data_IF_264807136149
#
_entry.id   IF_264807136149
#
_cell.length_a   1.000
_cell.length_b   1.000
_cell.length_c   1.000
_cell.angle_alpha   90.00
_cell.angle_beta   90.00
_cell.angle_gamma   90.00
#
_symmetry.space_group_name_H-M   'P 1'
#
loop_
_entity.id
_entity.type
_entity.pdbx_description
1 polymer ?
#
# COMPACT_ATOMS: atom_id res chain seq x y z
N UNK A 1 2.44 -16.85 9.38
CA UNK A 1 2.11 -18.01 8.96
C UNK A 1 0.63 -17.59 8.08
N UNK A 2 0.38 -17.36 7.18
CA UNK A 2 -0.49 -16.76 5.88
C UNK A 2 -0.27 -15.13 5.56
N UNK A 3 0.62 -15.05 4.80
CA UNK A 3 0.98 -13.90 3.98
C UNK A 3 -0.17 -14.60 3.31
N UNK A 4 -1.13 -14.29 3.17
CA UNK A 4 -2.20 -14.27 1.77
C UNK A 4 -1.66 -12.75 1.14
N UNK A 5 -0.75 -13.26 -0.23
CA UNK A 5 -0.37 -12.44 -1.04
C UNK A 5 -1.64 -12.62 -2.37
N UNK A 6 -2.76 -11.45 -1.58
CA UNK A 6 -3.64 -10.62 -2.49
C UNK A 6 -3.21 -9.95 -3.27
N UNK A 7 -2.19 -10.33 -4.24
CA UNK A 7 -1.58 -9.80 -5.32
C UNK A 7 -3.49 -9.93 -5.93
N UNK A 8 -3.94 -8.69 -6.27
CA UNK A 8 -5.38 -7.83 -6.82
C UNK A 8 -5.20 -8.17 -8.08
N UNK A 9 -5.86 -9.76 -8.02
CA UNK A 9 -6.02 -10.38 -9.81
C UNK A 9 -7.30 -9.85 -10.24
N UNK A 10 -8.12 -9.46 -9.10
CA UNK A 10 -9.38 -9.02 -9.99
C UNK A 10 -9.66 -7.80 -11.15
N UNK A 11 -8.99 -7.53 -11.24
CA UNK A 11 -8.45 -6.57 -12.93
C UNK A 11 -7.64 -6.68 -14.01
N UNK A 12 -7.30 -8.20 -13.87
CA UNK A 12 -6.26 -8.55 -15.55
C UNK A 12 -7.07 -8.32 -16.38
N UNK A 13 -6.31 -7.87 -17.60
CA UNK A 13 -7.05 -7.63 -19.02
C UNK A 13 -7.28 -9.32 -19.54
N UNK A 14 -9.13 -8.91 -20.32
CA UNK A 14 -9.43 -10.33 -20.45
C UNK A 14 -9.58 -9.92 -21.92
N UNK A 15 -9.50 -10.91 -22.66
CA UNK A 15 -9.83 -11.23 -24.39
C UNK A 15 -11.50 -11.19 -24.20
N UNK A 16 -12.04 -10.62 -25.73
CA UNK A 16 -13.19 -10.52 -26.30
C UNK A 16 -14.33 -11.30 -25.60
N UNK A 17 -13.42 -12.94 -25.34
CA UNK A 17 -14.54 -13.62 -25.09
C UNK A 17 -14.23 -14.13 -23.12
N UNK A 18 -13.63 -13.17 -22.46
CA UNK A 18 -13.49 -13.17 -21.04
C UNK A 18 -12.10 -13.76 -20.50
N UNK A 19 -11.64 -14.51 -21.34
CA UNK A 19 -10.64 -15.48 -20.44
C UNK A 19 -9.71 -14.11 -20.36
N UNK A 20 -8.43 -14.77 -19.14
CA UNK A 20 -7.23 -14.09 -18.84
C UNK A 20 -6.30 -14.20 -19.52
N UNK A 21 -5.72 -13.26 -20.36
CA UNK A 21 -4.68 -13.39 -21.06
C UNK A 21 -3.52 -13.02 -20.77
N UNK A 22 -3.55 -12.64 -19.47
CA UNK A 22 -1.90 -13.07 -18.73
C UNK A 22 -1.40 -14.29 -18.93
N UNK A 23 -1.93 -15.72 -18.61
CA UNK A 23 -1.56 -16.90 -18.34
C UNK A 23 -0.79 -17.33 -20.15
N UNK A 24 -1.32 -16.77 -21.14
CA UNK A 24 -0.89 -17.49 -22.34
C UNK A 24 0.27 -15.98 -22.88
N UNK A 25 -0.05 -14.72 -21.83
CA UNK A 25 0.97 -13.74 -22.32
C UNK A 25 2.39 -14.41 -21.53
N UNK A 26 2.60 -14.71 -20.91
CA UNK A 26 3.57 -15.28 -19.55
C UNK A 26 4.19 -13.89 -19.23
N UNK A 27 3.59 -13.05 -19.27
CA UNK A 27 4.10 -11.51 -18.87
C UNK A 27 5.60 -11.33 -19.91
N UNK A 28 5.82 -11.80 -21.43
CA UNK A 28 6.69 -11.32 -22.12
C UNK A 28 5.88 -10.95 -23.70
N UNK A 29 4.67 -11.55 -23.88
CA UNK A 29 4.50 -11.39 -25.16
C UNK A 29 3.02 -10.29 -25.55
N UNK A 30 3.05 -9.63 -24.02
CA UNK A 30 2.41 -8.08 -24.18
C UNK A 30 0.70 -8.06 -24.97
N UNK A 31 0.31 -9.05 -24.64
CA UNK A 31 -1.27 -9.72 -25.54
C UNK A 31 -2.26 -8.67 -24.61
N UNK A 32 -1.71 -8.28 -23.68
CA UNK A 32 -2.68 -7.11 -23.27
C UNK A 32 -2.59 -5.03 -23.85
N UNK A 33 -2.00 -4.95 -24.65
CA UNK A 33 -1.62 -4.00 -25.63
C UNK A 33 -0.82 -3.02 -24.60
N UNK A 34 -0.18 -3.07 -23.36
CA UNK A 34 0.36 -2.35 -22.82
C UNK A 34 1.79 -2.17 -23.21
N UNK A 35 2.52 -1.40 -23.04
CA UNK A 35 4.24 -1.43 -23.25
C UNK A 35 5.05 -2.27 -22.23
N UNK A 36 4.43 -2.22 -20.91
CA UNK A 36 5.01 -2.85 -19.94
C UNK A 36 3.62 -4.03 -19.07
N UNK A 37 4.06 -4.93 -19.05
CA UNK A 37 3.74 -6.04 -18.08
C UNK A 37 3.15 -5.09 -16.52
N UNK A 38 1.92 -4.67 -16.50
CA UNK A 38 1.43 -4.67 -14.90
C UNK A 38 1.98 -5.73 -14.19
N UNK A 39 2.18 -6.76 -14.48
CA UNK A 39 2.40 -7.91 -13.10
C UNK A 39 3.81 -7.59 -12.68
N UNK A 40 4.70 -7.45 -13.54
CA UNK A 40 5.85 -7.53 -13.58
C UNK A 40 6.18 -6.47 -12.89
N UNK A 41 6.02 -5.41 -13.47
CA UNK A 41 5.97 -3.90 -12.59
C UNK A 41 5.50 -3.92 -11.16
N UNK A 42 4.28 -4.26 -11.23
CA UNK A 42 4.05 -4.80 -9.46
C UNK A 42 5.20 -5.95 -8.63
N UNK A 43 5.80 -6.97 -9.20
CA UNK A 43 7.01 -7.68 -8.74
C UNK A 43 7.91 -6.81 -8.31
N UNK A 44 8.56 -5.67 -9.42
CA UNK A 44 9.89 -5.29 -9.03
C UNK A 44 9.96 -4.71 -8.00
N UNK A 45 8.98 -3.63 -8.06
CA UNK A 45 8.62 -2.62 -6.74
C UNK A 45 8.34 -3.12 -5.55
N UNK A 46 7.58 -4.33 -5.38
CA UNK A 46 7.08 -5.31 -4.38
C UNK A 46 8.38 -5.64 -3.91
N UNK A 47 9.68 -6.33 -4.74
CA UNK A 47 10.88 -6.94 -4.62
C UNK A 47 12.02 -6.27 -3.96
N UNK A 48 12.04 -4.83 -4.31
CA UNK A 48 12.62 -3.76 -4.32
C UNK A 48 12.25 -2.96 -2.73
N UNK A 49 11.01 -2.80 -2.74
CA UNK A 49 10.53 -2.12 -0.86
C UNK A 49 10.80 -3.86 0.03
N UNK A 50 10.67 -5.18 -0.27
CA UNK A 50 11.18 -6.23 0.42
C UNK A 50 12.68 -6.26 1.08
N UNK A 51 12.99 -5.91 0.05
CA UNK A 51 14.61 -5.36 0.21
C UNK A 51 15.21 -5.31 1.25
N UNK A 52 14.44 -3.33 1.38
CA UNK A 52 14.54 -2.42 2.17
C UNK A 52 14.33 -3.05 3.68
N UNK A 53 13.31 -3.60 3.46
CA UNK A 53 12.62 -4.18 4.97
C UNK A 53 13.25 -5.19 6.38
N UNK A 54 14.10 -4.60 6.90
CA UNK A 54 14.78 -5.73 8.03
C UNK A 54 13.90 -5.78 9.08
N UNK A 55 14.16 -7.27 8.85
CA UNK A 55 12.96 -7.42 10.72
C UNK A 55 11.41 -7.08 10.40
N UNK A 56 11.03 -7.27 12.00
CA UNK A 56 9.75 -7.22 12.24
C UNK A 56 9.09 -5.41 13.12
N UNK A 57 10.27 -4.34 12.36
CA UNK A 57 10.07 -3.21 13.53
C UNK A 57 10.60 -2.19 12.22
N UNK A 58 9.78 -1.34 11.75
CA UNK A 58 9.66 -0.63 11.14
C UNK A 58 9.40 0.71 11.54
N UNK A 59 10.38 2.13 11.57
CA UNK A 59 10.52 3.28 11.69
C UNK A 59 10.41 4.02 10.98
N UNK A 60 9.63 4.98 10.40
CA UNK A 60 9.84 6.01 9.32
C UNK A 60 8.48 6.89 9.64
N UNK A 61 8.88 8.20 8.57
CA UNK A 61 7.97 9.42 8.74
C UNK A 61 6.71 9.03 7.78
N UNK A 62 5.98 8.70 8.45
CA UNK A 62 4.14 8.33 8.25
C UNK A 62 3.90 9.46 7.45
N UNK A 63 3.51 9.37 5.92
CA UNK A 63 2.57 10.31 5.35
C UNK A 63 1.41 10.45 6.42
N UNK A 64 0.15 11.65 5.85
CA UNK A 64 -0.73 11.66 6.53
C UNK A 64 -2.25 10.50 6.20
N UNK A 65 -1.48 9.23 5.11
CA UNK A 65 -2.04 8.42 4.72
C UNK A 65 -1.78 7.20 5.79
N UNK A 66 -3.41 7.08 6.28
CA UNK A 66 -3.80 6.07 6.78
C UNK A 66 -4.62 4.52 6.26
N UNK A 67 -4.06 3.57 6.62
CA UNK A 67 -5.29 2.43 5.87
C UNK A 67 -6.24 1.75 6.81
N UNK A 68 -7.12 2.04 5.93
CA UNK A 68 -8.68 1.52 6.72
C UNK A 68 -9.10 0.50 5.51
N UNK A 69 -9.13 -0.44 6.14
CA UNK A 69 -9.76 -2.45 5.21
C UNK A 69 -11.02 -2.77 5.15
N UNK A 70 -11.36 -2.91 4.34
CA UNK A 70 -13.11 -2.89 3.89
C UNK A 70 -13.86 -4.35 4.37
N UNK A 71 -12.94 -5.06 4.90
CA UNK A 71 -13.28 -6.64 5.09
C UNK A 71 -13.54 -6.80 6.59
N UNK A 72 -14.76 -7.20 7.45
CA UNK A 72 -14.39 -7.59 8.44
C UNK A 72 -15.74 -6.38 9.29
N UNK A 73 -16.20 -5.67 8.40
CA UNK A 73 -17.04 -4.36 9.17
C UNK A 73 -18.13 -5.29 10.19
N UNK A 74 -18.29 -5.11 11.32
CA UNK A 74 -17.92 -2.84 12.09
C UNK A 74 -16.53 -3.77 12.61
N UNK A 75 -16.04 -4.87 12.25
CA UNK A 75 -14.58 -5.17 12.66
C UNK A 75 -13.40 -4.81 11.52
N UNK A 76 -13.03 -3.56 11.66
CA UNK A 76 -12.10 -3.24 10.69
C UNK A 76 -10.73 -3.15 10.91
N UNK A 77 -9.99 -3.42 9.77
CA UNK A 77 -8.24 -3.51 10.00
C UNK A 77 -7.78 -2.06 9.98
N UNK A 78 -7.53 -1.22 10.98
CA UNK A 78 -6.85 -0.08 10.67
C UNK A 78 -4.92 -0.07 10.48
N UNK A 79 -4.55 1.01 10.43
CA UNK A 79 -2.99 1.65 10.61
C UNK A 79 -2.50 2.30 9.25
N UNK A 80 -1.24 3.07 10.07
CA UNK A 80 -0.38 3.90 9.63
C UNK A 80 -0.14 3.30 8.23
N UNK A 81 0.27 4.17 7.10
CA UNK A 81 1.54 3.77 5.90
C UNK A 81 2.65 4.59 6.03
N UNK A 82 3.79 2.82 6.09
CA UNK A 82 5.23 3.71 6.29
C UNK A 82 5.80 3.25 5.59
N UNK A 83 7.14 4.49 4.93
CA UNK A 83 7.83 3.90 4.41
C UNK A 83 9.01 3.52 5.06
N UNK A 84 9.99 2.35 4.68
CA UNK A 84 11.25 2.27 5.51
C UNK A 84 12.41 2.96 5.45
N UNK A 85 12.02 4.04 5.19
CA UNK A 85 13.22 5.58 5.07
C UNK A 85 12.89 6.73 6.13
N UNK A 86 13.25 7.65 6.93
CA UNK A 86 13.05 9.04 7.41
C UNK A 86 12.77 9.92 6.43
N UNK A 87 12.57 10.91 6.75
CA UNK A 87 12.19 12.41 5.85
C UNK A 87 11.01 12.84 5.46
N UNK A 88 11.12 13.69 4.22
CA UNK A 88 9.78 14.10 4.00
C UNK A 88 8.77 13.06 2.90
N UNK A 89 7.83 12.51 3.42
CA UNK A 89 6.87 11.39 2.87
C UNK A 89 5.96 11.65 2.07
N UNK A 90 5.42 13.49 2.28
CA UNK A 90 4.57 13.94 1.58
C UNK A 90 4.54 13.96 0.21
N UNK A 91 5.44 13.70 -0.19
CA UNK A 91 5.57 13.36 -1.92
C UNK A 91 4.54 11.57 -1.80
N UNK A 92 4.78 11.08 -1.13
CA UNK A 92 4.66 9.98 -1.67
C UNK A 92 3.00 8.85 -1.41
N UNK A 93 2.32 10.47 -0.88
CA UNK A 93 0.95 10.29 -0.47
C UNK A 93 0.11 11.74 -1.22
N UNK A 94 0.81 12.53 -1.87
CA UNK A 94 0.03 13.66 -2.09
C UNK A 94 -0.37 13.77 -3.66
N UNK A 95 -1.68 12.77 -4.39
CA UNK A 95 -1.48 12.46 -6.23
C UNK A 95 -1.63 14.03 -6.36
N UNK A 96 -1.57 14.84 -5.96
CA UNK A 96 -1.87 16.43 -7.02
C UNK A 96 -0.75 16.69 -7.11
N UNK A 97 0.47 16.19 -6.64
CA UNK A 97 1.98 16.36 -7.02
C UNK A 97 2.39 15.44 -7.87
N UNK A 98 1.79 14.35 -7.97
CA UNK A 98 1.98 13.40 -9.38
C UNK A 98 1.60 13.72 -10.83
N UNK A 99 1.11 14.66 -11.03
CA UNK A 99 0.92 15.24 -12.59
C UNK A 99 2.32 15.59 -13.25
N UNK A 100 2.60 15.23 -14.10
CA UNK A 100 3.89 14.76 -14.84
C UNK A 100 5.01 14.28 -14.39
N UNK A 101 4.70 12.86 -13.34
CA UNK A 101 6.14 12.26 -13.10
C UNK A 101 5.58 11.04 -14.03
N UNK A 102 6.64 10.16 -14.07
CA UNK A 102 6.65 8.74 -14.99
C UNK A 102 5.31 7.87 -14.00
N UNK A 103 4.70 6.83 -14.32
CA UNK A 103 4.52 6.16 -13.94
C UNK A 103 5.15 5.08 -13.02
N UNK A 104 6.26 5.07 -13.52
CA UNK A 104 7.47 3.98 -12.69
C UNK A 104 7.63 4.57 -11.68
N UNK A 105 7.69 6.44 -11.33
CA UNK A 105 7.78 7.25 -9.59
C UNK A 105 6.62 7.03 -9.25
N UNK A 106 5.33 6.78 -9.89
CA UNK A 106 4.37 6.94 -8.98
C UNK A 106 3.90 5.18 -8.39
N UNK A 107 4.35 4.20 -9.09
CA UNK A 107 4.57 3.05 -8.62
C UNK A 107 5.47 2.15 -7.57
N UNK A 108 6.64 3.33 -7.69
CA UNK A 108 7.50 2.89 -6.51
C UNK A 108 7.48 4.10 -5.32
N UNK A 109 6.52 5.34 -5.46
CA UNK A 109 5.95 6.11 -4.32
C UNK A 109 4.64 4.97 -3.69
N UNK A 110 3.73 4.81 -4.25
CA UNK A 110 2.85 3.48 -3.20
C UNK A 110 3.15 2.69 -2.89
N UNK A 111 4.60 1.75 -3.71
CA UNK A 111 5.08 0.39 -3.20
C UNK A 111 5.83 0.43 -2.49
N UNK A 112 6.63 1.42 -1.51
CA UNK A 112 7.76 2.14 -1.00
C UNK A 112 6.57 2.21 0.69
N UNK A 113 5.68 2.38 0.58
CA UNK A 113 4.43 2.33 1.48
C UNK A 113 3.74 1.20 2.07
N UNK A 114 4.38 0.79 2.98
CA UNK A 114 4.45 -0.07 3.75
C UNK A 114 3.16 -0.63 4.96
N UNK A 115 1.56 -1.33 4.80
CA UNK A 115 0.73 -0.89 5.74
C UNK A 115 0.94 -1.81 6.86
N UNK A 116 0.67 -0.79 7.95
CA UNK A 116 0.52 -1.86 9.36
C UNK A 116 -0.77 -2.18 9.35
N UNK A 117 -1.17 -3.16 10.04
CA UNK A 117 -2.73 -3.68 10.44
C UNK A 117 -2.72 -3.93 11.84
N UNK A 118 -3.75 -3.12 12.54
CA UNK A 118 -4.07 -3.68 13.86
C UNK A 118 -5.80 -3.77 13.58
N UNK A 119 -6.46 -4.56 14.25
CA UNK A 119 -7.45 -4.78 14.53
C UNK A 119 -8.45 -3.70 15.46
N UNK A 120 -9.13 -3.30 15.06
CA UNK A 120 -9.92 -2.70 15.77
C UNK A 120 -11.59 -2.95 15.88
N UNK A 121 -12.56 -3.49 16.79
CA UNK A 121 -13.76 -3.79 17.41
C UNK A 121 -14.55 -2.77 16.47
N UNK A 122 -14.17 -0.87 17.05
CA UNK A 122 -15.53 -0.19 16.85
C UNK A 122 -13.94 0.93 16.54
N UNK A 123 -14.89 1.87 15.43
CA UNK A 123 -14.19 2.66 14.65
C UNK A 123 -14.41 4.19 15.66
N UNK A 124 -15.08 4.15 16.91
CA UNK A 124 -15.62 5.68 17.47
C UNK A 124 -14.51 6.02 18.32
N UNK A 125 -13.90 7.32 17.81
CA UNK A 125 -12.59 7.45 18.92
C UNK A 125 -13.24 7.98 20.63
N UNK A 126 -14.78 8.35 19.82
CA UNK A 126 -15.17 8.74 21.33
C UNK A 126 -15.62 7.70 22.34
N UNK A 127 -15.29 6.35 21.90
CA UNK A 127 -15.37 5.29 22.79
C UNK A 127 -14.20 4.75 23.18
N UNK A 128 -13.43 5.59 22.79
CA UNK A 128 -12.03 5.27 24.10
C UNK A 128 -11.16 4.13 23.54
N UNK A 129 -10.55 4.25 22.12
CA UNK A 129 -9.90 3.13 21.52
C UNK A 129 -8.72 3.81 21.17
N UNK A 130 -7.36 4.05 22.33
CA UNK A 130 -6.07 4.95 21.82
C UNK A 130 -5.70 4.50 20.66
N UNK A 131 -5.64 3.62 19.92
CA UNK A 131 -5.21 3.24 18.81
C UNK A 131 -5.88 3.85 17.06
N UNK A 132 -7.05 4.20 17.29
CA UNK A 132 -8.04 5.11 16.55
C UNK A 132 -7.87 6.31 16.67
N UNK A 133 -7.43 6.76 18.18
CA UNK A 133 -7.14 8.28 18.62
C UNK A 133 -5.76 8.75 17.77
N UNK A 134 -4.80 7.44 18.19
CA UNK A 134 -3.75 7.84 17.57
C UNK A 134 -3.51 7.84 15.94
N UNK A 135 -4.44 7.14 15.61
CA UNK A 135 -4.44 6.73 13.75
C UNK A 135 -5.33 8.56 13.31
N UNK A 136 -6.21 9.08 13.79
CA UNK A 136 -6.56 9.84 13.69
C UNK A 136 -5.65 11.63 13.80
N UNK A 137 -5.22 11.41 14.79
CA UNK A 137 -4.18 12.47 14.92
C UNK A 137 -3.02 12.04 13.53
N UNK A 138 -2.66 11.07 13.23
CA UNK A 138 -1.68 10.75 12.15
C UNK A 138 -2.42 11.32 11.43
N UNK A 139 -3.67 10.94 10.66
CA UNK A 139 -4.50 11.65 9.65
C UNK A 139 -4.60 13.11 9.90
N UNK A 140 -4.67 13.82 11.09
CA UNK A 140 -4.72 14.97 11.07
C UNK A 140 -3.63 15.98 10.85
N UNK A 141 -2.42 15.07 10.27
CA UNK A 141 -1.10 15.65 11.03
C UNK A 141 -1.03 16.40 9.58
N UNK A 142 -0.63 17.94 10.00
CA UNK A 142 0.06 18.92 8.88
C UNK A 142 1.62 18.43 8.08
N UNK A 143 2.60 18.22 9.20
CA UNK A 143 3.54 17.48 8.56
C UNK A 143 3.78 16.03 8.60
N UNK A 144 4.60 14.95 7.91
CA UNK A 144 4.23 13.69 8.28
C UNK A 144 5.05 13.42 9.62
N UNK A 145 4.27 12.95 10.42
CA UNK A 145 4.74 12.66 11.97
C UNK A 145 5.85 11.08 11.79
N UNK A 146 6.42 11.52 12.75
CA UNK A 146 7.43 9.89 13.10
C UNK A 146 6.86 8.81 13.51
N UNK A 147 6.88 7.97 13.16
CA UNK A 147 5.61 6.35 13.96
C UNK A 147 6.63 5.36 13.61
N UNK A 148 6.67 4.52 15.10
CA UNK A 148 7.25 3.46 14.51
C UNK A 148 5.81 2.39 14.87
N UNK A 149 6.23 1.09 14.15
CA UNK A 149 5.36 -0.05 14.30
C UNK A 149 5.79 -0.94 14.17
N UNK A 150 5.42 -2.17 15.12
CA UNK A 150 6.08 -3.50 14.68
C UNK A 150 4.83 -4.31 13.68
N UNK A 151 5.26 -5.11 13.07
CA UNK A 151 4.72 -5.96 11.95
C UNK A 151 4.64 -7.10 12.40
N UNK A 152 3.40 -7.83 12.69
CA UNK A 152 2.88 -9.02 13.14
C UNK A 152 2.42 -9.88 12.21
#
# INVERSE_FOLDING_TARGET
>A
MAFAGQLVIENLPRDAQGNSLCVPCRTTKLLCGKERCPLLVRLHAHQRTHTLLTGTELAGASPPSVFVGRYGYPKVSIGPMLPPFGGDTSLLDTPERWVGRKIDDIVDFRSQLVRTRFQVKELDPEKGNRMVQRTQELAMAATPPHVDATLH
#
